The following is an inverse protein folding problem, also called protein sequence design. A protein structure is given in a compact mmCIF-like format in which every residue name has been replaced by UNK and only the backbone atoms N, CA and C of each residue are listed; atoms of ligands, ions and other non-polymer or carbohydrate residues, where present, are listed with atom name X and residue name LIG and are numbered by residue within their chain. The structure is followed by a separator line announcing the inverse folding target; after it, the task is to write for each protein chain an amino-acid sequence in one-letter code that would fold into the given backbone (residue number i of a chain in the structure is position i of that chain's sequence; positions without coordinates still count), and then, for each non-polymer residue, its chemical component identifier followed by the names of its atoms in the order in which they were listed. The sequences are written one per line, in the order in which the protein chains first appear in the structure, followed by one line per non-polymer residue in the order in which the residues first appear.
data_IF_877538627869
#
_entry.id   IF_877538627869
#
_cell.length_a   1.000
_cell.length_b   1.000
_cell.length_c   1.000
_cell.angle_alpha   90.00
_cell.angle_beta   90.00
_cell.angle_gamma   90.00
#
_symmetry.space_group_name_H-M   'P 1'
#
loop_
_entity.id
_entity.type
_entity.pdbx_description
1 polymer ?
#
# COMPACT_ATOMS: atom_id res chain seq x y z
N UNK A 1 25.21 9.55 -20.79
CA UNK A 1 24.38 10.04 -20.02
C UNK A 1 23.28 10.98 -21.27
N UNK A 2 22.25 10.19 -20.74
CA UNK A 2 20.95 11.11 -21.40
C UNK A 2 19.82 11.43 -20.12
N UNK A 3 20.44 12.39 -20.46
CA UNK A 3 18.93 13.45 -19.43
C UNK A 3 17.90 13.52 -20.38
N UNK A 4 17.03 12.90 -20.41
CA UNK A 4 15.46 13.32 -20.59
C UNK A 4 15.12 13.59 -19.26
N UNK A 5 13.99 14.77 -18.69
CA UNK A 5 13.52 14.93 -18.25
C UNK A 5 11.98 14.61 -18.20
N UNK A 6 11.84 13.31 -18.09
CA UNK A 6 10.30 13.15 -17.98
C UNK A 6 9.40 14.16 -17.67
N UNK A 7 8.53 14.50 -18.99
CA UNK A 7 7.56 15.64 -19.14
C UNK A 7 6.60 15.17 -17.37
N UNK A 8 6.13 16.24 -16.53
CA UNK A 8 5.02 16.02 -15.86
C UNK A 8 3.76 15.59 -16.40
N UNK A 9 3.36 14.22 -16.26
CA UNK A 9 2.20 13.34 -16.76
C UNK A 9 1.10 14.69 -15.80
N UNK A 10 0.38 15.63 -16.74
CA UNK A 10 -1.29 15.98 -15.72
C UNK A 10 -1.58 14.99 -15.03
N UNK A 11 -1.53 15.74 -13.48
CA UNK A 11 -2.26 14.54 -12.74
C UNK A 11 -3.74 15.27 -12.64
N UNK A 12 -5.00 14.44 -13.64
CA UNK A 12 -5.83 14.80 -13.55
C UNK A 12 -6.51 14.24 -11.81
N UNK A 13 -6.92 14.95 -11.13
CA UNK A 13 -7.67 14.82 -9.61
C UNK A 13 -8.75 13.20 -9.96
N UNK A 14 -8.75 12.52 -8.90
CA UNK A 14 -9.61 11.46 -8.48
C UNK A 14 -10.47 11.41 -9.40
N UNK A 15 -11.45 10.81 -10.30
CA UNK A 15 -12.56 10.98 -11.05
C UNK A 15 -13.91 10.87 -10.43
N UNK A 16 -13.34 10.12 -8.85
CA UNK A 16 -14.85 9.21 -8.29
C UNK A 16 -15.21 10.78 -6.86
N UNK A 17 -13.79 11.22 -6.43
CA UNK A 17 -13.97 11.97 -5.09
C UNK A 17 -13.07 13.39 -5.57
N UNK A 18 -12.35 13.42 -6.82
CA UNK A 18 -12.18 14.58 -7.17
C UNK A 18 -10.79 14.87 -5.83
N UNK A 19 -10.19 14.18 -5.16
CA UNK A 19 -8.82 14.47 -4.63
C UNK A 19 -8.01 13.96 -5.26
N UNK A 20 -6.54 14.45 -4.95
CA UNK A 20 -5.19 14.05 -5.88
C UNK A 20 -4.80 12.64 -5.24
N UNK A 21 -4.65 12.03 -6.58
CA UNK A 21 -3.87 10.64 -6.38
C UNK A 21 -2.67 10.60 -6.24
N UNK A 22 -1.82 9.27 -5.99
CA UNK A 22 -0.47 9.09 -5.65
C UNK A 22 -0.10 8.72 -7.39
N UNK A 23 1.12 9.10 -7.95
CA UNK A 23 1.35 8.56 -8.84
C UNK A 23 2.18 6.76 -8.35
N UNK A 24 1.60 6.04 -9.46
CA UNK A 24 1.62 4.06 -9.72
C UNK A 24 2.22 3.94 -11.02
N UNK A 25 3.23 3.39 -11.17
CA UNK A 25 3.52 2.26 -12.59
C UNK A 25 2.27 1.62 -12.97
N UNK A 26 2.15 1.51 -14.29
CA UNK A 26 1.28 0.56 -14.94
C UNK A 26 1.72 -0.80 -15.39
N UNK A 27 2.50 -1.53 -14.95
CA UNK A 27 3.02 -3.01 -14.48
C UNK A 27 2.43 -3.31 -12.91
N UNK A 28 2.46 -2.11 -11.86
CA UNK A 28 1.97 -2.58 -10.63
C UNK A 28 0.29 -2.40 -11.13
N UNK A 29 -0.47 -1.49 -11.66
CA UNK A 29 -2.16 -1.42 -11.74
C UNK A 29 -2.25 -2.51 -12.53
N UNK A 30 -1.79 -3.23 -13.83
CA UNK A 30 -1.80 -4.10 -14.80
C UNK A 30 -1.90 -5.32 -13.64
N UNK A 31 -0.62 -5.72 -12.70
CA UNK A 31 -0.74 -7.00 -12.52
C UNK A 31 -1.73 -7.45 -11.17
N UNK A 32 -2.43 -6.06 -9.96
CA UNK A 32 -3.04 -6.01 -9.34
C UNK A 32 -4.60 -5.87 -9.56
N UNK A 33 -4.93 -5.72 -11.00
CA UNK A 33 -6.35 -5.60 -11.40
C UNK A 33 -6.83 -7.08 -11.83
N UNK A 34 -8.01 -7.32 -11.84
CA UNK A 34 -9.22 -8.38 -11.92
C UNK A 34 -8.20 -8.66 -13.31
N UNK A 35 -7.94 -9.97 -13.82
CA UNK A 35 -7.67 -10.36 -15.13
C UNK A 35 -8.48 -10.12 -16.52
N UNK A 36 -9.78 -10.44 -16.15
CA UNK A 36 -10.63 -9.50 -17.38
C UNK A 36 -9.96 -8.16 -17.83
N UNK A 37 -9.81 -7.71 -16.85
CA UNK A 37 -9.41 -6.03 -16.53
C UNK A 37 -7.59 -5.67 -17.38
N UNK A 38 -6.94 -6.62 -17.30
CA UNK A 38 -5.81 -6.27 -17.40
C UNK A 38 -5.29 -6.31 -19.00
N UNK A 39 -6.42 -6.34 -20.18
CA UNK A 39 -5.73 -5.81 -21.73
C UNK A 39 -6.33 -4.36 -21.54
N UNK A 40 -7.00 -3.69 -20.65
CA UNK A 40 -7.47 -2.47 -20.82
C UNK A 40 -6.28 -1.54 -20.11
N UNK A 41 -4.98 -2.27 -19.34
CA UNK A 41 -4.33 -1.39 -18.77
C UNK A 41 -3.29 -1.43 -19.63
N UNK A 42 -2.56 -0.52 -20.39
CA UNK A 42 -1.15 0.03 -21.05
C UNK A 42 -0.08 0.27 -19.59
N UNK A 43 1.01 -0.73 -19.97
CA UNK A 43 1.70 -0.67 -18.63
C UNK A 43 2.97 0.51 -18.77
N UNK A 44 3.08 1.05 -19.85
CA UNK A 44 4.01 2.11 -19.64
C UNK A 44 3.18 3.36 -19.95
N UNK A 45 1.93 3.41 -19.61
CA UNK A 45 1.23 4.71 -19.25
C UNK A 45 1.45 5.39 -17.69
N UNK A 46 1.12 6.65 -17.81
CA UNK A 46 0.84 6.76 -15.89
C UNK A 46 0.04 6.26 -15.25
N UNK A 47 -0.13 6.03 -13.88
CA UNK A 47 -1.06 6.07 -13.23
C UNK A 47 -1.56 6.57 -12.01
N UNK A 48 -2.55 7.08 -11.41
CA UNK A 48 -2.60 7.14 -10.00
C UNK A 48 -3.61 6.74 -8.74
N UNK A 49 -2.90 6.57 -7.50
CA UNK A 49 -3.83 6.02 -6.98
C UNK A 49 -4.59 6.79 -6.03
N UNK A 50 -5.55 6.38 -6.10
CA UNK A 50 -6.69 7.39 -5.04
C UNK A 50 -6.13 7.29 -3.18
N UNK A 51 -5.51 7.72 -2.83
CA UNK A 51 -5.63 7.86 -1.26
C UNK A 51 -6.84 8.03 -0.36
N UNK A 52 -7.80 8.59 -0.73
CA UNK A 52 -8.67 8.73 0.51
C UNK A 52 -9.47 7.49 0.82
N UNK A 53 -9.66 7.11 1.86
CA UNK A 53 -10.05 6.27 3.00
C UNK A 53 -11.14 5.84 2.26
N UNK A 54 -12.46 6.30 2.60
CA UNK A 54 -13.51 6.55 2.15
C UNK A 54 -14.46 6.56 0.72
N UNK A 55 -13.11 7.32 -0.33
CA UNK A 55 -13.40 6.87 -1.74
C UNK A 55 -13.10 5.05 -1.97
N UNK A 56 -14.07 4.49 -3.06
CA UNK A 56 -13.89 3.52 -3.36
C UNK A 56 -13.09 3.25 -5.17
N UNK A 57 -12.83 4.07 -5.53
CA UNK A 57 -11.54 4.28 -6.31
C UNK A 57 -10.41 3.93 -5.92
N UNK A 58 -9.91 2.85 -6.16
CA UNK A 58 -7.83 2.76 -6.05
C UNK A 58 -7.16 3.48 -7.15
N UNK A 59 -7.45 2.77 -8.36
CA UNK A 59 -6.40 3.04 -9.40
C UNK A 59 -7.12 4.32 -10.75
N UNK A 60 -6.55 4.91 -11.33
CA UNK A 60 -6.64 5.74 -12.59
C UNK A 60 -6.10 6.30 -13.09
N UNK A 61 -6.17 6.77 -14.72
CA UNK A 61 -4.89 6.63 -15.53
C UNK A 61 -5.35 8.33 -15.44
N UNK A 62 -4.25 8.90 -15.71
CA UNK A 62 -3.65 10.12 -15.44
C UNK A 62 -4.77 11.23 -16.52
N UNK A 63 -5.61 10.14 -17.77
CA UNK A 63 -6.21 11.09 -18.71
C UNK A 63 -7.62 11.32 -18.28
N UNK A 64 -7.78 10.07 -16.48
CA UNK A 64 -9.14 10.31 -15.76
C UNK A 64 -10.14 9.12 -16.72
N UNK A 65 -9.85 8.97 -18.28
CA UNK A 65 -10.80 8.38 -18.69
C UNK A 65 -10.88 7.13 -18.00
N UNK A 66 -9.93 6.28 -17.76
CA UNK A 66 -9.86 5.03 -17.38
C UNK A 66 -9.83 5.08 -15.47
N UNK A 67 -10.04 3.90 -14.76
CA UNK A 67 -10.72 4.18 -13.23
C UNK A 67 -10.44 2.46 -13.19
N UNK A 68 -10.65 2.22 -11.71
CA UNK A 68 -10.52 0.58 -11.08
C UNK A 68 -10.92 1.12 -10.03
N UNK A 69 -12.02 0.43 -9.16
CA UNK A 69 -12.78 0.51 -8.25
C UNK A 69 -12.08 -0.93 -7.36
N UNK A 70 -12.74 -0.41 -6.23
CA UNK A 70 -12.15 -1.82 -5.24
C UNK A 70 -12.44 -3.01 -5.38
N UNK A 71 -13.75 -3.47 -5.87
CA UNK A 71 -14.13 -4.77 -6.26
C UNK A 71 -13.40 -5.08 -7.88
N UNK A 72 -12.68 -4.22 -8.35
CA UNK A 72 -11.91 -4.59 -9.71
C UNK A 72 -10.45 -4.80 -9.52
N UNK A 73 -10.03 -4.73 -8.17
CA UNK A 73 -8.18 -5.11 -7.48
C UNK A 73 -8.78 -6.56 -7.12
N UNK A 74 -7.70 -7.13 -7.03
CA UNK A 74 -7.36 -8.65 -6.83
C UNK A 74 -6.45 -8.33 -5.43
N UNK A 75 -6.46 -7.50 -4.39
CA UNK A 75 -6.37 -7.01 -3.05
C UNK A 75 -7.06 -6.03 -2.43
N UNK A 76 -7.17 -6.17 -1.43
CA UNK A 76 -7.46 -5.56 0.03
C UNK A 76 -6.17 -3.75 -0.73
N UNK A 77 -6.86 -2.48 -0.76
CA UNK A 77 -5.88 -1.53 -0.41
C UNK A 77 -6.07 -1.39 1.23
N UNK A 78 -4.62 -1.51 1.81
CA UNK A 78 -4.84 -1.51 3.34
C UNK A 78 -5.11 0.21 4.36
N UNK A 79 -4.87 0.81 3.19
CA UNK A 79 -5.49 2.34 4.53
C UNK A 79 -6.97 2.85 3.44
N UNK A 80 -7.66 1.77 3.17
CA UNK A 80 -8.85 1.73 2.97
C UNK A 80 -9.61 1.57 3.97
N UNK A 81 -10.48 2.46 4.46
CA UNK A 81 -11.62 2.38 5.77
C UNK A 81 -11.94 1.03 5.95
N UNK A 82 -12.50 0.41 5.07
CA UNK A 82 -13.08 -1.12 5.01
C UNK A 82 -12.07 -2.31 4.19
N UNK A 83 -10.73 -1.62 4.04
CA UNK A 83 -9.59 -2.86 3.60
C UNK A 83 -9.46 -4.14 4.89
N UNK A 84 -9.74 -5.33 4.53
CA UNK A 84 -9.84 -6.88 5.12
C UNK A 84 -8.97 -7.44 4.39
N UNK A 85 -7.77 -7.99 4.63
CA UNK A 85 -6.98 -7.45 6.17
C UNK A 85 -6.37 -6.20 5.73
N UNK A 86 -5.99 -6.18 6.70
CA UNK A 86 -4.78 -4.57 5.90
C UNK A 86 -3.73 -5.27 6.05
N UNK A 87 -2.69 -5.33 5.16
CA UNK A 87 -1.56 -5.88 4.78
C UNK A 87 -0.47 -4.80 4.82
N UNK A 88 0.48 -5.03 5.60
CA UNK A 88 1.94 -4.20 5.73
C UNK A 88 2.85 -4.68 4.88
N UNK A 89 3.14 -6.00 3.96
CA UNK A 89 3.55 -6.36 3.43
C UNK A 89 2.84 -7.62 2.27
N UNK A 90 2.69 -7.22 1.41
CA UNK A 90 1.81 -7.56 0.41
C UNK A 90 1.99 -9.02 -0.16
N UNK A 91 3.67 -9.13 -0.30
CA UNK A 91 4.11 -9.86 -0.81
C UNK A 91 4.37 -11.20 -0.11
N UNK A 92 4.73 -10.75 1.48
CA UNK A 92 4.68 -11.91 2.50
C UNK A 92 3.39 -12.29 3.10
N UNK A 93 1.94 -11.54 2.69
CA UNK A 93 0.50 -11.63 3.34
C UNK A 93 0.85 -10.97 4.56
N UNK A 94 1.75 -10.64 5.43
CA UNK A 94 2.01 -9.84 7.07
C UNK A 94 1.25 -8.70 6.66
N UNK A 95 0.24 -8.92 7.69
CA UNK A 95 -0.85 -7.66 8.06
C UNK A 95 -0.06 -6.97 9.42
N UNK A 96 -0.80 -5.35 9.30
CA UNK A 96 -0.43 -4.63 10.62
C UNK A 96 -0.44 -5.03 11.69
N UNK A 97 -1.77 -6.39 11.73
CA UNK A 97 -1.93 -6.71 12.85
C UNK A 97 -0.56 -7.17 14.05
N UNK A 98 -0.38 -8.54 12.51
CA UNK A 98 1.11 -9.44 12.85
C UNK A 98 2.02 -8.80 13.22
N UNK A 99 2.50 -7.38 12.60
CA UNK A 99 3.72 -6.25 13.06
C UNK A 99 3.41 -5.95 14.23
N UNK A 100 2.02 -5.50 14.87
CA UNK A 100 1.85 -5.12 16.27
C UNK A 100 2.02 -5.96 16.86
N UNK A 101 1.40 -7.14 16.52
CA UNK A 101 2.33 -8.08 17.88
C UNK A 101 3.28 -8.53 18.23
N UNK A 102 4.18 -8.46 16.80
CA UNK A 102 5.85 -8.54 16.65
C UNK A 102 6.09 -7.73 17.61
N UNK A 103 5.67 -6.58 17.50
CA UNK A 103 6.69 -5.51 18.97
C UNK A 103 5.97 -5.56 20.41
N UNK A 104 4.53 -5.52 20.06
CA UNK A 104 3.63 -5.57 21.73
C UNK A 104 4.50 -7.23 22.40
N UNK A 105 3.82 -8.29 22.01
CA UNK A 105 3.94 -9.41 22.29
C UNK A 105 5.32 -10.15 22.22
N UNK A 106 6.29 -9.81 21.39
CA UNK A 106 7.28 -10.82 21.12
C UNK A 106 8.89 -9.26 21.40
N UNK A 107 8.35 -8.29 21.40
CA UNK A 107 9.51 -6.95 21.93
C UNK A 107 10.07 -7.25 20.70
N UNK A 108 9.89 -6.81 19.24
CA UNK A 108 10.42 -6.51 18.36
C UNK A 108 10.00 -5.07 18.30
N UNK A 109 11.69 -4.23 17.56
CA UNK A 109 11.49 -2.24 18.15
C UNK A 109 12.07 -1.98 16.61
N UNK A 110 12.68 -2.93 15.54
CA UNK A 110 13.09 -2.12 14.12
C UNK A 110 12.14 -3.69 13.16
N UNK A 111 12.34 -2.93 12.23
CA UNK A 111 11.79 -3.17 10.55
C UNK A 111 12.61 -4.70 10.65
N UNK A 112 14.28 -4.66 10.81
CA UNK A 112 15.14 -6.09 10.58
C UNK A 112 14.10 -7.23 11.64
N UNK A 113 14.02 -6.86 12.99
CA UNK A 113 13.61 -7.51 14.05
C UNK A 113 12.00 -8.39 13.79
N UNK A 114 11.17 -7.40 13.23
CA UNK A 114 9.82 -7.73 12.14
C UNK A 114 10.05 -8.96 11.44
N UNK A 115 10.52 -8.31 10.70
CA UNK A 115 11.18 -9.18 9.12
C UNK A 115 11.39 -10.09 9.49
N UNK A 116 12.32 -10.87 10.55
CA UNK A 116 12.71 -11.56 11.15
C UNK A 116 11.36 -13.03 11.62
N UNK A 117 10.44 -12.06 12.51
CA UNK A 117 9.61 -12.83 13.36
C UNK A 117 8.54 -13.16 12.30
N UNK A 118 8.02 -12.05 11.43
CA UNK A 118 7.11 -11.75 10.40
C UNK A 118 6.83 -12.69 9.31
N UNK A 119 8.40 -12.49 8.36
CA UNK A 119 8.45 -13.08 7.23
C UNK A 119 8.20 -11.71 6.11
N UNK A 120 8.18 -10.86 6.78
CA UNK A 120 7.87 -9.84 5.93
C UNK A 120 9.17 -9.24 4.93
N UNK A 121 9.21 -9.02 3.79
CA UNK A 121 10.36 -8.83 3.05
C UNK A 121 11.10 -9.74 2.24
N UNK A 122 10.20 -11.37 2.84
CA UNK A 122 11.24 -12.34 2.47
C UNK A 122 11.64 -12.72 1.11
N UNK A 123 10.30 -12.28 0.24
CA UNK A 123 10.26 -12.79 -1.20
C UNK A 123 9.45 -11.44 -2.04
N UNK A 124 10.46 -10.27 -1.58
CA UNK A 124 10.20 -8.97 -2.25
C UNK A 124 9.78 -9.00 -3.71
N UNK A 125 8.71 -8.65 -4.01
CA UNK A 125 8.39 -7.98 -5.26
C UNK A 125 7.51 -6.92 -5.30
N UNK A 126 8.12 -5.75 -4.37
CA UNK A 126 6.85 -5.17 -4.15
C UNK A 126 6.55 -3.89 -5.41
N UNK A 127 7.20 -4.24 -6.76
CA UNK A 127 7.09 -2.64 -7.62
C UNK A 127 5.83 -4.05 -8.40
N UNK A 128 5.13 -4.77 -7.85
CA UNK A 128 3.88 -5.59 -8.77
C UNK A 128 2.88 -5.99 -7.62
N UNK A 129 3.16 -6.49 -6.57
CA UNK A 129 2.58 -7.03 -5.34
C UNK A 129 2.11 -5.71 -4.45
N UNK A 130 2.92 -4.62 -4.49
CA UNK A 130 2.10 -3.70 -3.13
C UNK A 130 1.65 -2.60 -4.05
N UNK A 131 0.10 -2.11 -3.84
CA UNK A 131 -0.76 -1.47 -4.13
C UNK A 131 -0.55 0.37 -4.53
N UNK A 132 0.99 0.62 -4.10
CA UNK A 132 1.95 1.37 -3.98
C UNK A 132 3.23 1.29 -5.07
N UNK A 133 3.23 0.31 -5.53
CA UNK A 133 4.37 0.10 -6.59
C UNK A 133 5.75 0.01 -5.88
N UNK A 134 5.77 0.21 -4.52
CA UNK A 134 7.13 0.52 -3.34
C UNK A 134 7.44 0.15 -2.82
N UNK A 135 8.55 0.30 -1.95
CA UNK A 135 8.95 -1.13 -1.22
C UNK A 135 7.99 -0.96 0.24
N UNK A 136 7.51 -2.28 0.72
CA UNK A 136 6.35 -1.35 2.07
C UNK A 136 7.36 -1.20 3.37
N UNK A 137 8.31 -0.70 3.56
CA UNK A 137 9.29 -0.19 5.07
C UNK A 137 8.55 0.74 5.37
N UNK A 138 7.86 1.62 4.87
CA UNK A 138 7.52 2.83 5.86
C UNK A 138 6.11 2.14 6.22
N UNK A 139 5.37 1.39 5.67
CA UNK A 139 4.09 1.51 6.25
C UNK A 139 4.37 -0.15 7.46
N UNK A 140 5.31 -1.14 7.19
CA UNK A 140 5.84 -1.46 8.25
C UNK A 140 6.83 -0.50 9.70
N UNK A 141 7.48 -0.01 9.23
CA UNK A 141 7.88 1.15 10.44
C UNK A 141 6.43 1.89 11.07
N UNK A 142 5.43 2.66 10.30
CA UNK A 142 4.32 2.95 10.99
C UNK A 142 3.53 1.67 11.46
N UNK A 143 3.89 0.83 11.35
CA UNK A 143 2.81 -0.24 11.86
C UNK A 143 3.54 -0.68 13.36
N UNK A 144 4.94 -0.19 13.45
CA UNK A 144 5.76 -0.49 14.91
C UNK A 144 5.91 0.54 15.46
N UNK A 145 5.64 2.01 15.33
CA UNK A 145 5.32 3.06 15.91
C UNK A 145 4.38 3.13 16.66
N UNK A 146 2.79 2.30 16.37
CA UNK A 146 1.69 1.99 16.52
C UNK A 146 1.76 1.25 17.36
N UNK A 147 2.86 0.28 17.34
CA UNK A 147 2.71 -1.06 18.58
C UNK A 147 3.53 -0.81 19.34
N UNK A 148 4.49 0.51 19.52
CA UNK A 148 5.37 0.85 20.42
C UNK A 148 4.68 2.06 21.68
N UNK A 149 3.61 2.45 20.65
CA UNK A 149 2.64 3.58 21.50
C UNK A 149 1.80 2.82 22.37
N UNK A 150 1.12 1.63 21.90
CA UNK A 150 0.02 1.02 22.28
C UNK A 150 1.16 0.17 23.77
N UNK A 151 2.43 -0.27 23.97
CA UNK A 151 2.91 -0.56 24.96
C UNK A 151 3.69 0.35 25.78
N UNK A 152 3.79 1.58 25.58
CA UNK A 152 3.91 2.92 26.16
C UNK A 152 2.39 2.85 26.94
N UNK A 153 1.66 2.38 26.76
CA UNK A 153 -0.02 3.05 27.35
C UNK A 153 -0.42 1.90 27.87
N UNK A 154 0.31 0.23 27.71
CA UNK A 154 -0.29 -0.54 28.58
C UNK A 154 0.76 -0.62 30.80
N UNK A 155 1.91 -0.12 30.14
CA UNK A 155 2.72 -0.04 31.23
C UNK A 155 2.35 0.97 32.04
N UNK A 156 1.46 2.29 31.75
CA UNK A 156 0.89 3.09 32.39
C UNK A 156 -0.39 2.44 33.31
N UNK A 157 -0.78 2.03 32.93
CA UNK A 157 -2.59 0.92 33.41
C UNK A 157 -2.23 -0.03 34.53
N UNK A 158 -0.89 -0.70 34.63
CA UNK A 158 -0.45 -1.84 35.01
C UNK A 158 0.24 -0.79 36.64
N UNK A 159 0.35 0.09 36.67
CA UNK A 159 0.87 0.80 37.92
C UNK A 159 -0.17 1.66 38.95
N UNK A 160 -1.30 1.16 38.56
CA UNK A 160 -2.45 1.55 39.45
C UNK A 160 -3.58 0.87 40.21
#
# INVERSE_FOLDING_TARGET
MKIFGEAAVPNKPCPLCGNQGRPVGGATVKHLVEESRQERVDAEAGYFICMDEACDAVYYEASGDLRFLKNEVNVPIWFKKDADPKYACYCSRVTVEDVIRAVVDQGASSVKEVNQLTGAMKNANCALNNPLGVCCHPVIQEAIDRGKAMKGNVNSVSDT
#
